data_IF_405762646198
#
_entry.id   IF_405762646198
#
_cell.length_a   1.000
_cell.length_b   1.000
_cell.length_c   1.000
_cell.angle_alpha   90.00
_cell.angle_beta   90.00
_cell.angle_gamma   90.00
#
_symmetry.space_group_name_H-M   'P 1'
#
loop_
_entity.id
_entity.type
_entity.pdbx_description
1 polymer ?
#
# COMPACT_ATOMS: atom_id res chain seq x y z
N UNK A 1 13.00 -30.01 -25.90
CA UNK A 1 13.05 -29.99 -24.41
C UNK A 1 13.28 -28.70 -24.44
N UNK A 2 12.00 -27.95 -23.81
CA UNK A 2 12.53 -26.29 -23.74
C UNK A 2 11.80 -26.34 -21.86
N UNK A 3 12.50 -26.60 -20.90
CA UNK A 3 12.51 -25.69 -19.83
C UNK A 3 12.22 -25.03 -19.57
N UNK A 4 11.15 -23.91 -19.83
CA UNK A 4 10.79 -22.60 -19.36
C UNK A 4 10.94 -22.79 -17.75
N UNK A 5 11.50 -21.99 -17.49
CA UNK A 5 11.32 -21.85 -15.79
C UNK A 5 10.24 -21.36 -15.29
N UNK A 6 9.53 -21.90 -14.37
CA UNK A 6 8.41 -20.87 -13.86
C UNK A 6 8.88 -19.64 -13.38
N UNK A 7 8.02 -18.96 -13.62
CA UNK A 7 8.11 -17.29 -13.22
C UNK A 7 8.07 -17.92 -11.56
N UNK A 8 8.88 -17.14 -11.08
CA UNK A 8 9.38 -17.11 -9.63
C UNK A 8 8.46 -15.52 -9.35
N UNK A 9 7.36 -16.12 -8.30
CA UNK A 9 6.00 -15.23 -7.69
C UNK A 9 7.13 -14.35 -6.68
N UNK A 10 7.51 -13.18 -7.02
CA UNK A 10 8.14 -12.49 -5.74
C UNK A 10 6.83 -12.07 -4.87
N UNK A 11 6.45 -12.12 -3.47
CA UNK A 11 5.76 -11.60 -2.53
C UNK A 11 5.96 -9.95 -2.68
N UNK A 12 5.39 -9.90 -3.37
CA UNK A 12 5.79 -7.92 -3.40
C UNK A 12 4.36 -7.62 -2.88
N UNK A 13 4.93 -7.15 -1.61
CA UNK A 13 4.18 -5.63 -0.62
C UNK A 13 3.01 -4.97 -1.51
N UNK A 14 1.70 -5.09 -1.28
CA UNK A 14 0.41 -4.15 -1.25
C UNK A 14 1.50 -2.46 -1.57
N UNK A 15 2.38 -1.81 -0.51
CA UNK A 15 2.51 -0.54 -0.49
C UNK A 15 3.75 -0.71 -1.73
N UNK A 16 4.04 -1.46 -1.88
CA UNK A 16 5.26 -1.42 -3.18
C UNK A 16 4.88 -1.65 -4.58
N UNK A 17 3.66 -2.32 -4.97
CA UNK A 17 3.16 -2.53 -5.65
C UNK A 17 2.03 -1.31 -6.22
N UNK A 18 1.61 -0.61 -5.22
CA UNK A 18 1.08 0.79 -5.66
C UNK A 18 1.85 1.85 -5.19
N UNK A 19 3.05 1.48 -5.12
CA UNK A 19 3.99 2.63 -5.21
C UNK A 19 4.73 2.71 -6.49
N UNK A 20 5.04 1.22 -7.49
CA UNK A 20 5.10 1.26 -8.77
C UNK A 20 3.75 1.79 -9.69
N UNK A 21 2.53 0.98 -9.12
CA UNK A 21 1.44 1.82 -9.94
C UNK A 21 1.88 3.00 -10.05
N UNK A 22 1.45 4.06 -9.07
CA UNK A 22 1.73 5.64 -8.90
C UNK A 22 3.09 6.36 -10.37
N UNK A 23 4.08 5.29 -9.77
CA UNK A 23 5.61 5.48 -10.34
C UNK A 23 5.35 5.36 -12.08
N UNK A 24 4.10 4.27 -12.76
CA UNK A 24 4.14 4.33 -14.24
C UNK A 24 2.78 5.47 -14.53
N UNK A 25 2.23 5.95 -13.81
CA UNK A 25 1.67 7.37 -13.82
C UNK A 25 2.28 8.74 -13.98
N UNK A 26 3.74 8.90 -13.91
CA UNK A 26 4.73 9.82 -13.24
C UNK A 26 4.71 10.62 -11.92
N UNK A 27 3.84 9.82 -10.84
CA UNK A 27 3.80 10.45 -9.43
C UNK A 27 4.99 9.50 -8.72
N UNK A 28 6.10 10.40 -8.51
CA UNK A 28 6.87 9.77 -7.60
C UNK A 28 6.52 9.26 -6.39
N UNK A 29 6.68 7.95 -5.96
CA UNK A 29 5.83 7.23 -4.55
C UNK A 29 6.77 6.77 -3.65
N UNK A 30 6.98 6.60 -3.00
CA UNK A 30 7.91 6.23 -2.06
C UNK A 30 7.08 5.06 -1.02
N UNK A 31 7.25 3.78 -0.97
CA UNK A 31 6.16 3.16 0.24
C UNK A 31 7.27 2.83 0.99
N UNK A 32 6.76 3.48 2.38
CA UNK A 32 6.88 3.22 3.74
C UNK A 32 6.91 1.62 4.38
N UNK A 33 8.07 1.38 5.19
CA UNK A 33 7.74 0.17 5.72
C UNK A 33 6.57 0.05 6.81
N UNK A 34 6.13 -0.93 7.21
CA UNK A 34 4.46 -1.13 7.74
C UNK A 34 4.76 -1.10 9.69
N UNK A 35 4.43 0.12 10.26
CA UNK A 35 3.94 0.12 11.28
C UNK A 35 5.10 1.01 12.24
N UNK A 36 5.17 2.10 10.75
CA UNK A 36 6.96 3.74 11.35
C UNK A 36 6.01 4.79 10.97
N UNK A 37 4.74 4.68 10.11
CA UNK A 37 4.37 6.46 10.33
C UNK A 37 2.96 6.43 11.53
N UNK A 38 2.93 7.41 12.05
CA UNK A 38 2.12 7.92 12.89
C UNK A 38 0.59 7.67 12.66
N UNK A 39 0.49 7.86 11.23
CA UNK A 39 -0.67 8.01 10.62
C UNK A 39 -1.60 6.04 10.72
N UNK A 40 -0.14 5.55 11.03
CA UNK A 40 -0.63 4.10 11.11
C UNK A 40 -1.44 3.90 12.67
N UNK A 41 -0.76 4.49 13.47
CA UNK A 41 -1.14 4.37 15.19
C UNK A 41 -2.74 4.81 15.08
N UNK A 42 -3.31 5.54 14.54
CA UNK A 42 -4.65 6.36 14.89
C UNK A 42 -5.50 4.94 14.36
N UNK A 43 -7.04 5.13 14.74
CA UNK A 43 -7.80 4.38 14.21
C UNK A 43 -8.12 4.85 13.28
N UNK A 44 -8.28 4.15 11.78
CA UNK A 44 -9.12 4.59 10.28
C UNK A 44 -10.38 4.67 10.77
N UNK A 45 -10.76 5.72 10.27
CA UNK A 45 -12.49 5.78 10.25
C UNK A 45 -12.75 5.93 8.57
N UNK A 46 -13.32 5.14 7.77
CA UNK A 46 -14.01 4.80 6.84
C UNK A 46 -15.23 4.47 6.72
N UNK A 47 -16.51 5.47 6.37
CA UNK A 47 -17.42 4.83 5.74
C UNK A 47 -17.84 3.59 5.16
N UNK A 48 -16.88 3.12 4.56
CA UNK A 48 -16.81 1.58 3.48
C UNK A 48 -16.71 0.74 4.52
N UNK A 49 -15.43 1.08 5.37
CA UNK A 49 -14.54 0.16 6.32
C UNK A 49 -15.26 0.09 7.50
N UNK A 50 -16.27 1.38 8.01
CA UNK A 50 -16.63 1.78 9.21
C UNK A 50 -18.05 0.13 10.40
N UNK A 51 -18.56 -0.70 9.64
CA UNK A 51 -19.58 -1.18 9.44
C UNK A 51 -19.08 -2.50 9.43
N UNK A 52 -18.15 -3.38 9.60
CA UNK A 52 -17.77 -4.78 9.35
C UNK A 52 -16.80 -5.16 10.54
N UNK A 53 -16.98 -6.42 11.57
CA UNK A 53 -16.13 -7.22 12.59
C UNK A 53 -14.94 -7.29 11.32
N UNK A 54 -14.57 -6.89 10.13
CA UNK A 54 -13.72 -8.21 9.32
C UNK A 54 -12.57 -7.35 9.47
N UNK A 55 -11.31 -7.81 9.48
CA UNK A 55 -9.73 -7.97 10.01
C UNK A 55 -9.83 -7.06 8.91
N UNK A 56 -9.75 -5.78 9.08
CA UNK A 56 -9.32 -4.43 8.56
C UNK A 56 -8.02 -4.29 9.11
N UNK A 57 -7.39 -4.10 8.67
CA UNK A 57 -5.95 -3.28 8.26
C UNK A 57 -5.73 -1.70 7.97
N UNK A 58 -4.83 -1.04 8.59
CA UNK A 58 -4.95 0.36 8.12
C UNK A 58 -3.27 0.63 8.55
N UNK A 59 -2.38 -0.71 8.00
CA UNK A 59 -1.10 -0.53 8.02
C UNK A 59 -0.75 -0.39 6.43
N UNK A 60 0.03 0.36 6.10
CA UNK A 60 0.84 0.73 4.97
C UNK A 60 0.30 2.12 4.68
N UNK A 61 1.86 2.90 4.34
CA UNK A 61 1.80 4.49 3.95
C UNK A 61 2.76 4.42 3.08
N UNK A 62 2.22 5.68 1.76
CA UNK A 62 3.02 5.70 0.32
C UNK A 62 3.54 7.36 0.83
N UNK A 63 4.23 7.87 0.87
CA UNK A 63 4.52 9.11 0.76
C UNK A 63 4.83 9.23 -0.99
N UNK A 64 4.21 11.09 -1.06
CA UNK A 64 4.42 11.31 -2.17
C UNK A 64 5.46 12.45 -2.14
N UNK A 65 5.77 12.15 -3.65
CA UNK A 65 7.13 13.34 -3.66
C UNK A 65 6.37 14.25 -5.15
N UNK A 66 6.78 15.73 -4.64
CA UNK A 66 6.40 16.47 -6.03
C UNK A 66 4.80 16.72 -5.80
N UNK A 67 4.18 16.76 -4.88
CA UNK A 67 2.69 16.54 -4.57
C UNK A 67 2.35 17.51 -3.26
N UNK A 68 0.96 18.57 -3.11
CA UNK A 68 0.83 18.93 -1.96
C UNK A 68 -0.22 17.60 -0.87
N UNK A 69 0.11 16.36 -1.58
CA UNK A 69 0.08 15.63 -0.59
C UNK A 69 1.09 14.77 0.12
N UNK A 70 1.10 14.73 1.57
CA UNK A 70 2.44 14.54 1.96
C UNK A 70 2.41 12.95 2.36
N UNK A 71 1.50 11.78 2.27
CA UNK A 71 1.15 10.78 2.71
C UNK A 71 -0.10 10.41 2.02
N UNK A 72 -0.05 9.50 1.72
CA UNK A 72 -1.57 8.20 1.53
C UNK A 72 -1.31 7.05 2.53
N UNK A 73 -2.30 6.76 2.95
CA UNK A 73 -2.86 5.20 3.43
C UNK A 73 -3.19 4.26 3.22
N UNK A 74 -2.82 2.97 2.94
CA UNK A 74 -3.60 2.04 1.80
C UNK A 74 -4.23 1.01 3.38
N UNK A 75 -5.73 1.29 2.81
CA UNK A 75 -6.68 0.56 3.91
C UNK A 75 -6.85 -0.91 2.95
N UNK A 76 -6.88 -1.98 3.93
CA UNK A 76 -7.07 -3.35 3.22
C UNK A 76 -8.37 -3.94 4.21
N UNK A 77 -8.81 -4.72 3.22
CA UNK A 77 -10.28 -5.23 4.28
C UNK A 77 -9.69 -7.16 3.79
N UNK A 78 -9.61 -7.99 4.44
CA UNK A 78 -9.18 -8.83 4.72
C UNK A 78 -10.73 -10.13 3.55
#
# INVERSE_FOLDING_TARGET
MHDSESDTFQPVNKNVEFSQALKQIGVDAEAKEIDTDEVEKESCYSKYFSSTSSMVTNLGTIALKGSNIDVVQIIQKG
#
